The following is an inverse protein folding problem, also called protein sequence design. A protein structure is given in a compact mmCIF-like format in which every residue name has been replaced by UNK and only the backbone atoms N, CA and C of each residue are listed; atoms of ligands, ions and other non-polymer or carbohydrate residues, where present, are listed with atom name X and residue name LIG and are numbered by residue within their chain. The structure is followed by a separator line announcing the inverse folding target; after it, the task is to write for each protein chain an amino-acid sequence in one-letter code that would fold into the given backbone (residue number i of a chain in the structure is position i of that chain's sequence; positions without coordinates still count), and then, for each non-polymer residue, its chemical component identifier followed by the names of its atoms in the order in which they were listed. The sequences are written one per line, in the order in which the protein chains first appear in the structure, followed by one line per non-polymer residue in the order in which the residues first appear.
data_IF_888542267066
#
_entry.id   IF_888542267066
#
_cell.length_a   1.000
_cell.length_b   1.000
_cell.length_c   1.000
_cell.angle_alpha   90.00
_cell.angle_beta   90.00
_cell.angle_gamma   90.00
#
_symmetry.space_group_name_H-M   'P 1'
#
loop_
_entity.id
_entity.type
_entity.pdbx_description
1 polymer ?
#
# COMPACT_ATOMS: atom_id res chain seq x y z
N UNK A 1 -38.96 12.00 15.42
CA UNK A 1 -38.12 12.53 14.47
C UNK A 1 -38.27 12.37 13.22
N UNK A 2 -38.34 13.89 12.67
CA UNK A 2 -38.81 14.03 11.23
C UNK A 2 -37.73 14.43 10.22
N UNK A 3 -36.86 12.97 9.92
CA UNK A 3 -35.60 13.68 9.53
C UNK A 3 -35.50 15.06 8.68
N UNK A 4 -36.69 15.32 7.71
CA UNK A 4 -36.99 16.01 6.87
C UNK A 4 -36.40 17.57 7.28
N UNK A 5 -37.39 17.49 8.35
CA UNK A 5 -37.17 18.66 9.10
C UNK A 5 -35.61 19.08 9.45
N UNK A 6 -34.61 18.79 10.03
CA UNK A 6 -33.47 18.56 10.78
C UNK A 6 -32.81 19.23 9.70
N UNK A 7 -32.60 18.14 8.62
CA UNK A 7 -32.49 18.71 7.15
C UNK A 7 -32.26 19.78 6.85
N UNK A 8 -33.41 20.44 6.80
CA UNK A 8 -34.39 21.79 6.31
C UNK A 8 -33.66 22.88 7.22
N UNK A 9 -33.76 22.40 8.70
CA UNK A 9 -33.25 23.54 9.74
C UNK A 9 -31.90 23.86 9.60
N UNK A 10 -30.94 22.68 9.03
CA UNK A 10 -29.45 22.40 8.98
C UNK A 10 -29.00 23.21 7.99
N UNK A 11 -29.39 23.50 6.91
CA UNK A 11 -29.11 23.54 5.34
C UNK A 11 -29.84 25.23 4.96
N UNK A 12 -31.02 25.29 4.93
CA UNK A 12 -31.80 26.62 4.97
C UNK A 12 -32.05 27.42 5.50
N UNK A 13 -31.72 28.60 5.43
CA UNK A 13 -32.31 30.05 6.52
C UNK A 13 -33.80 30.39 6.28
N UNK A 14 -34.49 30.11 7.36
CA UNK A 14 -36.04 30.37 7.84
C UNK A 14 -36.11 30.97 9.12
N UNK A 15 -37.14 31.59 9.46
CA UNK A 15 -37.58 32.28 10.56
C UNK A 15 -37.18 31.71 11.97
N UNK A 16 -37.64 30.15 12.15
CA UNK A 16 -38.03 29.49 12.92
C UNK A 16 -36.24 29.58 13.58
N UNK A 17 -34.82 29.33 12.53
CA UNK A 17 -33.66 29.07 12.66
C UNK A 17 -33.00 30.78 12.71
N UNK A 18 -33.68 31.68 13.03
CA UNK A 18 -33.26 33.27 12.91
C UNK A 18 -32.08 33.29 11.57
N UNK A 19 -32.79 32.91 10.78
CA UNK A 19 -31.74 32.72 9.52
C UNK A 19 -30.74 32.48 9.00
N UNK A 20 -30.17 31.84 10.24
CA UNK A 20 -29.19 31.16 10.42
C UNK A 20 -28.67 29.58 10.48
N UNK A 21 -28.72 28.97 9.34
CA UNK A 21 -28.40 27.58 9.22
C UNK A 21 -27.43 26.83 10.24
N UNK A 22 -27.99 25.51 10.78
CA UNK A 22 -27.40 24.98 11.95
C UNK A 22 -26.08 24.45 11.60
N UNK A 23 -26.33 24.26 10.56
CA UNK A 23 -24.48 23.69 9.72
C UNK A 23 -23.04 24.82 9.99
N UNK A 24 -23.56 26.11 9.79
CA UNK A 24 -22.41 27.21 10.00
C UNK A 24 -22.39 28.07 10.99
N UNK A 25 -23.00 27.36 11.83
CA UNK A 25 -22.62 27.77 13.61
C UNK A 25 -21.15 27.68 14.02
N UNK A 26 -20.81 28.14 14.87
CA UNK A 26 -19.63 27.90 15.43
C UNK A 26 -19.43 26.44 16.02
N UNK A 27 -20.82 25.97 16.62
CA UNK A 27 -20.41 24.75 17.17
C UNK A 27 -20.30 23.87 16.12
N UNK A 28 -21.07 23.80 15.08
CA UNK A 28 -21.24 22.89 14.41
C UNK A 28 -19.62 22.93 13.83
N UNK A 29 -19.35 23.94 13.14
CA UNK A 29 -18.31 23.80 12.13
C UNK A 29 -16.81 23.61 13.13
N UNK A 30 -16.84 23.36 14.49
CA UNK A 30 -16.12 22.73 15.67
C UNK A 30 -16.12 21.16 15.38
N UNK A 31 -17.23 21.06 15.57
CA UNK A 31 -17.47 19.67 15.45
C UNK A 31 -17.25 18.75 14.04
N UNK A 32 -17.07 19.47 13.19
CA UNK A 32 -16.84 18.99 11.71
C UNK A 32 -15.30 19.23 11.67
N UNK A 33 -14.77 20.48 11.87
CA UNK A 33 -13.05 20.35 11.97
C UNK A 33 -12.58 19.29 12.57
N UNK A 34 -12.72 19.04 13.96
CA UNK A 34 -12.40 17.51 15.07
C UNK A 34 -12.65 16.67 14.23
N UNK A 35 -14.04 16.13 13.59
CA UNK A 35 -14.21 15.15 12.61
C UNK A 35 -13.47 14.59 11.45
N UNK A 36 -13.01 16.09 10.46
CA UNK A 36 -12.07 15.73 9.76
C UNK A 36 -10.62 15.63 9.98
N UNK A 37 -10.38 15.99 11.69
CA UNK A 37 -9.16 15.80 11.78
C UNK A 37 -9.06 14.02 12.30
N UNK A 38 -9.92 13.48 13.16
CA UNK A 38 -10.16 12.36 13.62
C UNK A 38 -10.28 11.14 12.30
N UNK A 39 -11.13 11.52 11.22
CA UNK A 39 -11.38 10.91 9.76
C UNK A 39 -9.77 10.79 9.06
N UNK A 40 -9.18 11.80 9.25
CA UNK A 40 -7.62 12.22 8.57
C UNK A 40 -6.70 11.18 9.60
N UNK A 41 -6.49 11.51 10.24
CA UNK A 41 -6.10 10.38 11.49
C UNK A 41 -6.27 9.26 11.14
N UNK A 42 -7.70 8.53 11.45
CA UNK A 42 -8.23 7.53 11.20
C UNK A 42 -7.77 6.56 10.09
N UNK A 43 -7.74 7.92 8.82
CA UNK A 43 -6.89 7.08 7.50
C UNK A 43 -5.65 6.65 7.38
N UNK A 44 -4.90 7.53 7.95
CA UNK A 44 -3.34 7.70 8.52
C UNK A 44 -3.22 6.31 9.29
N UNK A 45 -3.90 5.79 10.21
CA UNK A 45 -3.64 5.07 11.11
C UNK A 45 -4.13 3.70 10.27
N UNK A 46 -5.27 3.60 9.53
CA UNK A 46 -5.55 2.42 8.55
C UNK A 46 -4.49 2.04 7.93
N UNK A 47 -3.95 3.00 7.07
CA UNK A 47 -3.08 3.03 5.38
C UNK A 47 -1.87 2.51 6.32
N UNK A 48 -1.17 2.97 7.57
CA UNK A 48 -0.08 2.79 8.25
C UNK A 48 -0.52 0.87 8.82
N UNK A 49 -1.52 0.73 9.19
CA UNK A 49 -1.65 -0.66 9.48
C UNK A 49 -1.92 -1.87 8.19
N UNK A 50 -2.26 -1.37 6.78
CA UNK A 50 -2.39 -2.11 5.72
C UNK A 50 -1.28 -2.08 5.01
N UNK A 51 -0.50 -1.38 5.13
CA UNK A 51 1.08 -1.37 4.67
C UNK A 51 1.79 -1.97 5.27
N UNK A 52 2.13 -1.93 6.89
CA UNK A 52 2.91 -2.88 7.33
C UNK A 52 2.54 -4.25 7.56
N UNK A 53 1.83 -4.67 7.24
CA UNK A 53 1.06 -5.66 7.18
C UNK A 53 1.04 -6.11 5.57
N UNK A 54 1.19 -5.69 5.19
CA UNK A 54 0.90 -5.81 3.36
C UNK A 54 2.59 -6.07 2.74
N UNK A 55 2.44 -7.20 1.93
CA UNK A 55 4.20 -7.10 1.54
C UNK A 55 4.35 -6.40 0.38
N UNK A 56 3.01 -5.43 -0.04
CA UNK A 56 2.80 -4.75 -1.06
C UNK A 56 4.46 -3.99 -1.58
N UNK A 57 4.94 -3.34 -0.41
CA UNK A 57 5.76 -2.68 -0.14
C UNK A 57 7.45 -3.41 -0.70
N UNK A 58 7.34 -4.76 -0.51
CA UNK A 58 8.46 -5.09 -0.89
C UNK A 58 8.05 -6.41 -1.73
N UNK A 59 7.24 -6.37 -2.17
CA UNK A 59 7.23 -6.88 -3.66
C UNK A 59 7.61 -6.70 -4.77
N UNK A 60 9.09 -7.25 -5.00
CA UNK A 60 9.97 -7.44 -6.22
C UNK A 60 9.03 -7.86 -7.27
N UNK A 61 8.05 -7.85 -7.46
CA UNK A 61 7.35 -8.09 -9.16
C UNK A 61 8.22 -8.69 -9.64
N UNK A 62 8.74 -10.32 -9.86
CA UNK A 62 9.52 -11.23 -10.43
C UNK A 62 9.57 -11.03 -11.56
N UNK A 63 8.07 -10.74 -12.36
CA UNK A 63 7.76 -10.50 -13.52
C UNK A 63 7.90 -9.52 -14.32
N UNK A 64 8.23 -8.56 -13.75
CA UNK A 64 8.62 -7.00 -14.09
C UNK A 64 9.83 -6.85 -14.37
N UNK A 65 11.00 -7.61 -13.52
CA UNK A 65 12.03 -7.98 -13.66
C UNK A 65 12.56 -8.71 -15.09
N UNK A 66 12.11 -9.40 -15.35
CA UNK A 66 12.26 -10.36 -16.52
C UNK A 66 11.63 -9.68 -17.68
N UNK A 67 10.88 -9.22 -17.87
CA UNK A 67 10.44 -8.09 -18.57
C UNK A 67 11.33 -6.86 -18.80
N UNK A 68 11.81 -6.13 -17.87
CA UNK A 68 12.57 -4.99 -18.42
C UNK A 68 13.87 -5.99 -18.33
N UNK A 69 14.58 -6.97 -17.98
CA UNK A 69 15.68 -7.98 -18.65
C UNK A 69 15.49 -8.22 -19.68
N UNK A 70 14.78 -8.80 -20.69
CA UNK A 70 14.18 -8.91 -22.21
C UNK A 70 14.20 -7.90 -22.96
N UNK A 71 13.66 -6.67 -22.39
CA UNK A 71 13.98 -5.35 -23.24
C UNK A 71 15.18 -4.82 -23.33
N UNK A 72 15.74 -4.99 -21.95
CA UNK A 72 17.40 -4.79 -22.53
C UNK A 72 17.88 -6.01 -23.29
N UNK A 73 18.19 -6.98 -23.07
CA UNK A 73 18.82 -7.89 -24.26
C UNK A 73 17.66 -7.99 -26.05
N UNK A 74 16.70 -7.19 -25.89
CA UNK A 74 16.01 -7.05 -26.75
C UNK A 74 16.78 -5.91 -27.92
N UNK A 75 17.14 -4.49 -26.88
CA UNK A 75 18.29 -3.99 -27.38
C UNK A 75 20.04 -3.93 -27.93
N UNK A 76 20.25 -5.39 -26.99
CA UNK A 76 21.25 -5.63 -27.29
C UNK A 76 21.65 -7.02 -28.40
N UNK A 77 20.36 -7.09 -28.86
CA UNK A 77 20.11 -8.42 -30.08
C UNK A 77 20.27 -9.88 -29.51
N UNK A 78 19.69 -10.28 -28.35
CA UNK A 78 19.91 -11.41 -27.69
C UNK A 78 18.38 -12.03 -27.52
N UNK A 79 18.58 -12.73 -27.47
CA UNK A 79 17.28 -13.76 -27.30
C UNK A 79 16.53 -13.70 -26.15
N UNK A 80 15.27 -14.15 -26.42
CA UNK A 80 14.65 -13.27 -24.92
C UNK A 80 14.90 -14.77 -24.03
N UNK A 81 14.73 -14.92 -22.63
CA UNK A 81 14.33 -15.50 -21.48
C UNK A 81 12.97 -15.89 -21.43
N UNK A 82 12.67 -17.16 -20.85
CA UNK A 82 11.51 -17.83 -20.45
C UNK A 82 11.72 -18.19 -18.81
N UNK A 83 10.60 -18.25 -18.40
CA UNK A 83 10.78 -18.22 -16.93
C UNK A 83 10.66 -19.45 -16.53
N UNK A 84 11.58 -19.87 -15.34
CA UNK A 84 11.63 -21.04 -15.65
C UNK A 84 11.41 -21.86 -14.01
N UNK A 85 10.11 -22.36 -13.66
CA UNK A 85 9.85 -22.52 -12.10
C UNK A 85 10.59 -23.17 -11.02
N UNK A 86 11.60 -24.16 -11.80
CA UNK A 86 12.89 -24.75 -10.99
C UNK A 86 13.93 -23.70 -10.31
N UNK A 87 14.23 -22.63 -11.47
CA UNK A 87 14.85 -21.46 -11.09
C UNK A 87 14.39 -20.25 -10.02
N UNK A 88 12.62 -19.88 -10.46
CA UNK A 88 11.71 -19.30 -9.32
C UNK A 88 12.32 -20.31 -7.71
N UNK A 89 11.69 -21.28 -7.74
CA UNK A 89 12.13 -22.09 -6.73
C UNK A 89 13.45 -22.14 -6.08
N UNK A 90 14.64 -22.10 -7.25
CA UNK A 90 15.60 -21.74 -6.15
C UNK A 90 16.19 -20.51 -5.45
N UNK A 91 15.84 -19.70 -6.61
CA UNK A 91 16.05 -17.90 -5.99
C UNK A 91 15.42 -17.80 -5.08
N UNK A 92 13.89 -18.30 -5.31
CA UNK A 92 13.45 -17.87 -3.67
C UNK A 92 14.19 -18.52 -2.54
N UNK A 93 14.40 -19.77 -2.27
CA UNK A 93 15.27 -20.42 -1.20
C UNK A 93 16.52 -19.93 -0.78
N UNK A 94 16.90 -19.24 -2.06
CA UNK A 94 18.20 -18.36 -1.52
C UNK A 94 17.87 -17.21 -1.23
N UNK A 95 17.01 -16.58 -1.29
CA UNK A 95 16.86 -15.32 -0.78
C UNK A 95 15.84 -15.64 0.76
N UNK A 96 15.45 -16.86 1.14
CA UNK A 96 14.86 -16.86 2.17
C UNK A 96 16.22 -17.16 3.31
N UNK A 97 17.26 -18.23 2.86
CA UNK A 97 18.23 -18.19 3.42
C UNK A 97 19.31 -16.93 3.57
N UNK A 98 19.09 -16.32 2.67
CA UNK A 98 19.80 -14.87 2.81
C UNK A 98 18.83 -13.78 4.32
N UNK A 99 17.65 -13.64 4.11
CA UNK A 99 17.10 -13.35 4.90
C UNK A 99 16.81 -13.86 6.64
N UNK A 100 16.98 -14.88 6.43
CA UNK A 100 16.83 -15.68 7.71
C UNK A 100 18.09 -15.74 8.43
N UNK A 101 19.47 -15.71 7.70
CA UNK A 101 21.05 -15.67 8.00
C UNK A 101 21.39 -14.09 8.10
N UNK A 102 20.39 -13.30 7.51
CA UNK A 102 21.20 -11.79 8.07
C UNK A 102 22.10 -11.50 7.26
N UNK A 103 22.22 -12.08 5.85
CA UNK A 103 23.50 -12.08 4.89
C UNK A 103 22.76 -11.08 3.33
N UNK A 104 23.87 -10.97 2.69
CA UNK A 104 23.75 -10.55 0.99
C UNK A 104 24.98 -10.55 0.37
N UNK A 105 25.03 -12.01 -0.24
CA UNK A 105 26.06 -12.68 -0.86
C UNK A 105 25.58 -13.66 -1.55
N UNK A 106 26.49 -14.16 -2.82
CA UNK A 106 26.37 -15.60 -3.86
C UNK A 106 26.26 -16.28 -2.92
N UNK A 107 27.74 -16.38 -1.67
CA UNK A 107 27.96 -17.68 -1.15
C UNK A 107 27.52 -17.32 0.26
N UNK A 108 26.95 -18.16 0.96
CA UNK A 108 26.60 -18.23 2.47
C UNK A 108 27.82 -17.96 3.53
N UNK A 109 27.61 -17.45 4.40
CA UNK A 109 28.99 -17.13 5.21
C UNK A 109 29.20 -18.75 6.01
N UNK A 110 28.36 -19.65 5.81
CA UNK A 110 28.41 -21.32 6.17
C UNK A 110 29.41 -21.73 4.42
N UNK A 111 29.37 -21.23 3.36
CA UNK A 111 29.71 -21.63 2.40
C UNK A 111 29.18 -22.16 1.61
N UNK A 112 27.68 -22.46 2.05
CA UNK A 112 26.07 -22.70 0.97
C UNK A 112 26.47 -21.56 -0.71
N UNK A 113 26.56 -22.47 -1.35
CA UNK A 113 26.37 -21.56 -3.03
C UNK A 113 25.32 -21.57 -3.42
N UNK A 114 25.10 -20.52 -4.87
CA UNK A 114 23.59 -20.83 -5.07
C UNK A 114 23.29 -22.22 -5.96
N UNK A 115 23.60 -22.95 -6.25
CA UNK A 115 23.38 -23.95 -6.88
C UNK A 115 23.17 -25.33 -6.00
N UNK A 116 22.79 -24.89 -4.74
CA UNK A 116 22.84 -25.65 -3.74
C UNK A 116 21.19 -26.29 -3.75
N UNK A 117 20.59 -25.55 -4.28
CA UNK A 117 18.97 -25.35 -4.46
C UNK A 117 18.27 -26.02 -5.86
N UNK A 118 19.67 -26.12 -6.56
CA UNK A 118 19.12 -26.61 -8.35
C UNK A 118 18.82 -28.51 -8.56
#
# INVERSE_FOLDING_TARGET
MNLFREIHDSFIPHRENDYKPHFFRVKSVLVMMIAVVVLGIGAVVVQRIVIEKSDYLAAVISSVIVNITNVDRAANNLSYLAVSPTLERAAQLKAEDMARNGYFAHTSPTGVTPWHWF
#
